data_IF_543635362251
#
_entry.id   IF_543635362251
#
_cell.length_a   1.000
_cell.length_b   1.000
_cell.length_c   1.000
_cell.angle_alpha   90.00
_cell.angle_beta   90.00
_cell.angle_gamma   90.00
#
_symmetry.space_group_name_H-M   'P 1'
#
loop_
_entity.id
_entity.type
_entity.pdbx_description
1 polymer ?
#
# COMPACT_ATOMS: atom_id res chain seq x y z
N UNK A 1 -23.22 -67.44 2.86
CA UNK A 1 -21.90 -67.00 2.47
C UNK A 1 -22.18 -65.44 2.26
N UNK A 2 -22.39 -64.23 3.21
CA UNK A 2 -22.77 -63.15 2.52
C UNK A 2 -21.20 -62.09 3.16
N UNK A 3 -20.62 -61.46 1.78
CA UNK A 3 -19.47 -60.36 2.29
C UNK A 3 -19.84 -59.50 0.76
N UNK A 4 -20.82 -58.55 0.82
CA UNK A 4 -20.38 -57.62 0.18
C UNK A 4 -20.20 -55.89 0.84
N UNK A 5 -18.65 -56.20 0.98
CA UNK A 5 -18.28 -55.08 1.20
C UNK A 5 -18.61 -53.90 0.15
N UNK A 6 -19.16 -52.82 0.84
CA UNK A 6 -19.35 -51.01 0.32
C UNK A 6 -18.37 -50.15 0.71
N UNK A 7 -17.99 -50.25 0.19
CA UNK A 7 -16.28 -48.72 0.84
C UNK A 7 -17.48 -47.95 0.17
N UNK A 8 -17.85 -46.78 0.82
CA UNK A 8 -18.35 -45.40 1.02
C UNK A 8 -17.05 -44.25 0.69
N UNK A 9 -16.79 -44.04 -0.40
CA UNK A 9 -15.76 -42.89 -0.36
C UNK A 9 -16.16 -41.40 -0.11
N UNK A 10 -16.49 -41.12 0.99
CA UNK A 10 -16.75 -39.74 1.37
C UNK A 10 -16.01 -38.62 0.68
N UNK A 11 -15.90 -38.32 -0.07
CA UNK A 11 -15.48 -37.10 -1.09
C UNK A 11 -15.97 -36.37 -0.55
N UNK A 12 -14.77 -35.41 0.75
CA UNK A 12 -15.15 -33.75 1.18
C UNK A 12 -14.67 -32.99 -0.21
N UNK A 13 -15.71 -32.70 -0.37
CA UNK A 13 -15.70 -31.32 -1.40
C UNK A 13 -14.94 -30.48 -0.49
N UNK A 14 -14.12 -29.74 -0.25
CA UNK A 14 -13.21 -28.53 0.47
C UNK A 14 -13.97 -27.89 -1.03
N UNK A 15 -15.03 -26.69 -0.88
CA UNK A 15 -15.00 -25.40 -1.59
C UNK A 15 -14.21 -24.97 -1.05
N UNK A 16 -13.16 -24.39 -1.92
CA UNK A 16 -12.16 -23.00 -1.75
C UNK A 16 -13.04 -22.38 -2.62
N UNK A 17 -13.73 -22.28 -1.55
CA UNK A 17 -13.94 -20.47 -1.67
C UNK A 17 -12.46 -19.51 -1.48
N UNK A 18 -12.12 -19.16 -2.81
CA UNK A 18 -11.12 -18.26 -3.01
C UNK A 18 -11.39 -17.29 -1.87
N UNK A 19 -11.24 -17.04 -0.72
CA UNK A 19 -10.97 -16.30 -0.26
C UNK A 19 -10.90 -14.73 -1.45
N UNK A 20 -12.31 -14.31 -1.56
CA UNK A 20 -11.92 -12.37 -2.47
C UNK A 20 -11.50 -11.53 -1.05
N UNK A 21 -10.29 -11.51 -0.94
CA UNK A 21 -9.52 -10.70 0.54
C UNK A 21 -9.57 -9.51 -0.50
N UNK A 22 -10.73 -8.58 0.78
CA UNK A 22 -10.98 -7.41 0.20
C UNK A 22 -9.87 -6.06 0.21
N UNK A 23 -8.87 -6.24 -0.11
CA UNK A 23 -8.05 -4.86 -0.36
C UNK A 23 -8.48 -3.35 0.64
N UNK A 24 -7.58 -3.37 1.59
CA UNK A 24 -7.83 -2.45 2.70
C UNK A 24 -7.76 -0.94 1.83
N UNK A 25 -8.39 0.00 2.64
CA UNK A 25 -8.48 1.20 2.17
C UNK A 25 -9.70 1.81 1.03
N UNK A 26 -10.05 0.87 0.74
CA UNK A 26 -11.75 1.12 -0.05
C UNK A 26 -12.14 2.14 0.74
N UNK A 27 -12.24 2.04 2.18
CA UNK A 27 -12.54 3.62 3.04
C UNK A 27 -11.62 3.63 3.39
N UNK A 28 -11.33 4.84 4.38
CA UNK A 28 -10.68 5.27 5.57
C UNK A 28 -11.17 4.95 6.66
N UNK A 29 -10.11 4.25 7.67
CA UNK A 29 -10.69 3.66 8.56
C UNK A 29 -11.25 4.83 9.96
N UNK A 30 -12.01 4.61 10.73
CA UNK A 30 -12.80 5.12 11.76
C UNK A 30 -11.62 6.10 12.21
N UNK A 31 -12.07 7.44 12.92
CA UNK A 31 -11.43 8.36 13.80
C UNK A 31 -10.50 7.77 14.64
N UNK A 32 -8.73 7.92 14.47
CA UNK A 32 -8.36 7.80 16.17
C UNK A 32 -9.31 8.73 17.23
N UNK A 33 -9.06 8.07 18.62
CA UNK A 33 -10.15 8.99 19.36
C UNK A 33 -9.59 10.50 19.94
N UNK A 34 -8.22 10.18 19.86
CA UNK A 34 -7.67 11.86 19.91
C UNK A 34 -6.49 12.57 19.14
N UNK A 35 -6.04 13.31 19.04
CA UNK A 35 -5.18 13.90 17.96
C UNK A 35 -3.63 13.69 18.20
N UNK A 36 -2.94 12.88 19.27
CA UNK A 36 -1.91 11.86 19.55
C UNK A 36 -1.34 12.49 18.46
N UNK A 37 -0.08 12.12 18.35
CA UNK A 37 1.24 12.68 17.38
C UNK A 37 1.15 11.11 16.95
N UNK A 38 1.34 10.29 17.35
CA UNK A 38 1.17 8.98 16.43
C UNK A 38 -0.08 9.11 15.66
N UNK A 39 -1.17 8.95 15.99
CA UNK A 39 -3.01 9.08 15.65
C UNK A 39 -2.69 9.87 14.40
N UNK A 40 -2.17 10.67 14.92
CA UNK A 40 -2.13 12.11 13.54
C UNK A 40 -1.40 11.56 12.21
N UNK A 41 -0.12 10.56 12.18
CA UNK A 41 0.84 10.53 11.12
C UNK A 41 -0.25 9.33 10.64
N UNK A 42 -0.36 7.93 11.44
CA UNK A 42 -1.83 7.30 11.15
C UNK A 42 -3.15 7.58 10.39
N UNK A 43 -3.23 8.62 11.00
CA UNK A 43 -4.50 9.28 9.56
C UNK A 43 -3.62 10.20 8.64
N UNK A 44 -2.68 10.33 8.34
CA UNK A 44 -1.74 10.45 7.28
C UNK A 44 -1.83 9.73 6.66
N UNK A 45 -0.93 8.25 7.20
CA UNK A 45 -1.08 7.16 6.52
C UNK A 45 -2.43 6.45 5.86
N UNK A 46 -3.01 6.46 6.55
CA UNK A 46 -4.65 6.32 5.82
C UNK A 46 -5.09 7.50 4.58
N UNK A 47 -5.08 8.71 5.44
CA UNK A 47 -4.85 9.45 3.77
C UNK A 47 -4.65 8.90 2.40
N UNK A 48 -3.14 8.53 2.51
CA UNK A 48 -2.42 8.11 1.85
C UNK A 48 -2.63 6.81 0.79
N UNK A 49 -3.25 5.74 1.65
CA UNK A 49 -3.63 4.42 1.30
C UNK A 49 -5.07 4.29 0.98
N UNK A 50 -6.30 5.38 1.37
CA UNK A 50 -7.42 5.62 0.09
C UNK A 50 -6.69 6.31 -0.76
N UNK A 51 -6.11 7.38 -0.97
CA UNK A 51 -5.54 7.93 -2.49
C UNK A 51 -5.08 7.00 -3.68
N UNK A 52 -4.20 5.68 -2.56
CA UNK A 52 -3.14 5.02 -3.79
C UNK A 52 -4.51 3.66 -4.06
N UNK A 53 -5.55 3.29 -3.29
CA UNK A 53 -6.38 2.50 -3.39
C UNK A 53 -7.35 2.89 -5.03
N UNK A 54 -8.11 4.39 -4.77
CA UNK A 54 -9.08 4.78 -5.39
C UNK A 54 -7.80 5.15 -6.65
N UNK A 55 -6.81 5.42 -7.17
CA UNK A 55 -5.86 5.96 -7.78
C UNK A 55 -5.33 4.48 -8.79
N UNK A 56 -5.09 3.76 -8.05
CA UNK A 56 -4.83 2.22 -8.65
C UNK A 56 -5.72 0.77 -9.38
N UNK A 57 -6.98 1.13 -8.63
CA UNK A 57 -8.45 0.71 -8.84
C UNK A 57 -8.47 0.36 -10.27
N UNK A 58 -8.86 -1.05 -10.76
CA UNK A 58 -9.35 -1.14 -12.01
C UNK A 58 -8.56 -0.42 -13.11
N UNK A 59 -6.94 -0.55 -12.92
CA UNK A 59 -5.98 -0.14 -13.75
C UNK A 59 -5.86 -1.36 -14.96
N UNK A 60 -6.07 -1.10 -16.28
CA UNK A 60 -5.45 -1.80 -17.49
C UNK A 60 -4.02 -1.84 -17.70
N UNK A 61 -3.53 -2.93 -19.00
CA UNK A 61 -2.37 -2.93 -19.63
C UNK A 61 -2.00 -1.50 -19.98
N UNK A 62 -3.24 -1.24 -20.80
CA UNK A 62 -3.17 0.48 -21.65
C UNK A 62 -2.80 1.26 -20.61
N UNK A 63 -3.24 1.38 -19.68
CA UNK A 63 -3.15 2.26 -18.12
C UNK A 63 -1.73 1.87 -18.02
N UNK A 64 -1.15 1.39 -17.42
CA UNK A 64 -0.11 0.61 -16.71
C UNK A 64 1.12 0.85 -17.64
N UNK A 65 1.02 0.93 -19.13
CA UNK A 65 2.41 1.05 -20.20
C UNK A 65 2.19 2.77 -20.44
N UNK A 66 1.39 3.56 -19.92
CA UNK A 66 0.69 5.25 -20.54
C UNK A 66 2.12 5.80 -19.52
N UNK A 67 2.48 6.81 -20.48
CA UNK A 67 3.47 7.64 -19.74
C UNK A 67 3.43 8.85 -20.46
N UNK A 68 3.71 9.92 -19.68
CA UNK A 68 3.54 11.19 -20.20
C UNK A 68 3.96 11.73 -20.95
N UNK A 69 5.54 11.78 -21.09
CA UNK A 69 7.31 12.18 -22.26
C UNK A 69 7.91 10.70 -22.51
N UNK A 70 8.73 10.77 -23.53
CA UNK A 70 9.68 9.94 -23.73
C UNK A 70 10.47 9.47 -22.56
N UNK A 71 10.74 10.62 -21.31
CA UNK A 71 11.96 10.22 -20.52
C UNK A 71 10.74 10.24 -18.93
N UNK A 72 9.57 10.04 -19.28
CA UNK A 72 8.66 10.13 -17.91
C UNK A 72 8.83 8.79 -17.53
N UNK A 73 8.22 8.32 -16.48
CA UNK A 73 7.98 6.97 -15.70
C UNK A 73 6.56 6.76 -16.63
N UNK A 74 6.29 5.96 -16.74
CA UNK A 74 4.98 4.65 -16.65
C UNK A 74 4.05 4.65 -15.55
N UNK A 75 2.81 4.42 -15.31
CA UNK A 75 2.12 3.93 -14.57
C UNK A 75 2.76 3.02 -13.53
N UNK A 76 2.90 1.62 -14.52
CA UNK A 76 3.81 0.65 -13.58
C UNK A 76 5.36 0.65 -12.48
N UNK A 77 5.94 1.42 -13.66
CA UNK A 77 7.00 1.88 -13.11
C UNK A 77 6.85 3.31 -11.48
N UNK A 78 5.68 3.79 -11.66
CA UNK A 78 5.58 4.57 -10.88
C UNK A 78 4.97 3.33 -9.55
N UNK A 79 3.78 2.85 -9.78
CA UNK A 79 3.83 2.10 -8.89
C UNK A 79 4.55 1.20 -8.19
N UNK A 80 6.10 0.60 -8.79
CA UNK A 80 7.16 -0.15 -7.99
C UNK A 80 7.94 0.92 -7.20
N UNK A 81 7.91 2.41 -7.77
CA UNK A 81 8.42 3.35 -7.00
C UNK A 81 7.36 3.28 -6.07
N UNK A 82 6.29 3.80 -5.67
CA UNK A 82 5.48 3.34 -4.37
C UNK A 82 5.78 2.14 -3.62
N UNK A 83 5.60 1.42 -4.01
CA UNK A 83 5.71 0.25 -3.12
C UNK A 83 7.51 0.36 -2.64
N UNK A 84 8.14 0.55 -3.16
CA UNK A 84 9.38 0.73 -2.75
C UNK A 84 9.10 1.58 -1.22
N UNK A 85 8.76 2.74 -1.32
CA UNK A 85 8.37 3.43 -0.47
C UNK A 85 8.00 3.20 0.63
N UNK A 86 6.64 2.21 0.20
CA UNK A 86 5.58 1.67 1.26
C UNK A 86 6.25 0.87 2.04
N UNK A 87 7.61 0.16 1.89
CA UNK A 87 8.30 -0.40 2.27
C UNK A 87 9.08 -0.17 3.81
N UNK A 88 9.61 1.13 2.84
CA UNK A 88 10.19 2.12 4.10
C UNK A 88 8.98 2.87 5.34
N UNK A 89 7.99 3.48 4.31
CA UNK A 89 6.95 3.37 5.76
C UNK A 89 6.49 2.33 6.46
N UNK A 90 6.30 0.93 6.15
CA UNK A 90 6.16 -0.11 7.18
C UNK A 90 7.38 0.18 7.72
N UNK A 91 8.40 -0.07 7.51
CA UNK A 91 9.66 -0.44 8.38
C UNK A 91 10.65 0.82 9.61
N UNK A 92 9.89 1.88 9.71
CA UNK A 92 10.29 3.10 10.12
C UNK A 92 9.91 3.26 11.71
N UNK A 93 8.56 2.39 11.94
CA UNK A 93 8.28 2.56 13.32
C UNK A 93 9.09 1.21 14.21
N UNK A 94 9.61 0.16 13.22
CA UNK A 94 10.49 -0.78 13.82
C UNK A 94 11.74 -0.24 13.90
N UNK A 95 12.32 0.65 13.33
CA UNK A 95 13.80 1.07 12.98
C UNK A 95 14.41 -0.20 12.06
N UNK A 96 13.47 -1.02 11.00
CA UNK A 96 13.64 -2.05 10.01
C UNK A 96 14.76 -1.66 8.90
N UNK A 97 16.10 -1.82 8.99
CA UNK A 97 16.59 -1.89 7.60
C UNK A 97 16.42 -1.67 6.27
N UNK A 98 16.06 -0.94 5.41
CA UNK A 98 15.47 -1.10 4.42
C UNK A 98 17.14 -1.56 3.02
N UNK A 99 17.04 -2.69 2.67
CA UNK A 99 17.77 -3.12 1.79
C UNK A 99 17.80 -2.81 0.59
N UNK A 100 19.05 -2.42 0.02
CA UNK A 100 19.14 -1.83 -1.41
C UNK A 100 20.20 -2.04 -2.28
N UNK A 101 19.96 -1.70 -3.59
CA UNK A 101 18.55 -2.10 -4.08
C UNK A 101 17.98 -2.87 -4.54
N UNK A 102 16.58 -2.32 -4.30
CA UNK A 102 15.32 -3.78 -4.15
C UNK A 102 15.18 -4.26 -5.28
N UNK A 103 14.84 -5.97 -5.45
CA UNK A 103 14.25 -5.75 -6.66
C UNK A 103 13.27 -5.96 -7.24
N UNK A 104 12.60 -5.09 -8.11
CA UNK A 104 10.92 -5.21 -8.25
C UNK A 104 10.58 -6.10 -9.68
N UNK A 105 11.35 -6.59 -10.46
CA UNK A 105 11.15 -6.60 -11.77
C UNK A 105 10.19 -7.96 -11.89
N UNK A 106 10.58 -8.94 -10.83
CA UNK A 106 9.59 -9.75 -11.26
C UNK A 106 7.91 -9.76 -10.46
N UNK A 107 7.87 -8.48 -9.82
CA UNK A 107 6.27 -7.77 -8.96
C UNK A 107 5.53 -7.33 -10.01
N UNK A 108 4.23 -8.17 -10.09
CA UNK A 108 3.14 -8.03 -11.12
C UNK A 108 2.25 -6.82 -10.84
N UNK A 109 1.52 -5.93 -11.45
CA UNK A 109 0.44 -5.03 -10.60
C UNK A 109 -0.34 -5.51 -9.43
N UNK A 110 -0.49 -6.39 -9.56
CA UNK A 110 -1.70 -6.88 -8.47
C UNK A 110 -0.45 -7.11 -7.10
N UNK A 111 0.79 -7.79 -6.73
CA UNK A 111 1.33 -7.76 -6.16
C UNK A 111 1.66 -6.67 -5.61
N UNK A 112 2.60 -5.25 -6.62
CA UNK A 112 2.36 -4.06 -6.30
C UNK A 112 1.47 -3.59 -5.77
N UNK A 113 0.11 -3.45 -5.85
CA UNK A 113 -0.95 -2.87 -5.37
C UNK A 113 -1.63 -3.23 -3.73
N UNK A 114 -1.56 -4.79 -4.10
CA UNK A 114 -1.99 -5.47 -2.82
C UNK A 114 -0.56 -5.25 -1.70
N UNK A 115 0.57 -5.17 -2.45
CA UNK A 115 1.50 -5.00 -1.45
C UNK A 115 1.45 -3.59 -0.82
N UNK A 116 1.40 -2.85 -1.31
CA UNK A 116 1.53 -1.09 -0.71
C UNK A 116 0.35 -1.26 0.23
N UNK A 117 -0.66 -1.42 -0.28
CA UNK A 117 -1.99 -1.01 0.40
C UNK A 117 -1.94 -2.02 1.87
N UNK A 118 -1.26 -3.33 1.99
CA UNK A 118 -1.14 -3.73 3.25
C UNK A 118 0.39 -3.34 4.16
N UNK A 119 1.17 -2.93 3.02
CA UNK A 119 2.17 -1.85 4.19
C UNK A 119 1.72 -0.65 4.41
N UNK A 120 0.85 0.12 3.89
CA UNK A 120 0.72 1.18 4.64
C UNK A 120 -0.83 0.79 5.50
N UNK A 121 -1.66 -0.11 5.95
CA UNK A 121 -1.37 -0.58 6.77
C UNK A 121 -1.09 -0.92 7.83
N UNK A 122 -0.30 -2.03 7.69
CA UNK A 122 0.87 -2.28 8.97
C UNK A 122 1.46 -0.73 9.01
N UNK A 123 1.90 0.28 8.60
CA UNK A 123 2.34 1.28 9.12
C UNK A 123 1.35 2.08 9.86
N UNK A 124 -0.11 2.04 9.22
CA UNK A 124 -0.96 3.26 10.15
C UNK A 124 -0.98 2.58 11.44
N UNK A 125 -1.19 0.88 11.43
CA UNK A 125 -1.49 0.17 12.87
C UNK A 125 -0.48 0.42 13.82
N UNK A 126 0.73 0.43 13.18
CA UNK A 126 2.07 0.64 14.09
C UNK A 126 2.40 2.10 14.86
N UNK A 127 1.77 3.24 13.93
CA UNK A 127 2.22 4.41 14.46
C UNK A 127 0.52 4.74 15.43
N UNK A 128 -0.80 3.56 15.80
CA UNK A 128 -1.81 4.08 15.69
C UNK A 128 -1.57 3.99 17.78
N UNK A 129 -1.98 5.18 18.13
CA UNK A 129 -1.73 5.24 19.73
C UNK A 129 0.44 5.36 20.15
N UNK A 130 1.30 5.45 18.98
CA UNK A 130 2.66 6.21 19.35
C UNK A 130 2.79 7.35 19.54
N UNK A 131 3.12 7.76 20.93
CA UNK A 131 3.83 8.88 21.69
C UNK A 131 4.70 9.57 20.64
N UNK A 132 4.72 10.77 21.45
CA UNK A 132 6.05 11.82 20.85
C UNK A 132 7.16 11.17 20.96
N UNK A 133 7.32 10.40 22.63
CA UNK A 133 8.75 10.13 22.80
C UNK A 133 9.49 8.33 21.79
N UNK A 134 7.92 8.03 21.54
CA UNK A 134 8.34 6.73 20.52
C UNK A 134 8.85 7.18 19.01
N UNK A 135 8.84 8.38 19.08
CA UNK A 135 8.94 8.71 17.30
C UNK A 135 10.75 9.20 17.81
N UNK A 136 10.96 9.26 18.74
CA UNK A 136 12.49 9.80 19.09
C UNK A 136 13.72 7.92 18.77
N UNK A 137 13.20 7.09 18.98
CA UNK A 137 13.60 5.53 18.33
C UNK A 137 13.25 5.19 16.94
N UNK A 138 11.86 5.64 16.35
CA UNK A 138 11.76 5.81 14.70
C UNK A 138 12.95 6.43 14.29
N UNK A 139 13.70 5.40 12.89
CA UNK A 139 14.44 5.63 11.98
C UNK A 139 13.83 5.19 10.79
N UNK A 140 14.52 5.70 9.58
CA UNK A 140 14.66 5.15 8.43
C UNK A 140 15.63 5.10 7.80
N UNK A 141 15.91 3.62 8.27
CA UNK A 141 17.54 3.60 7.61
C UNK A 141 17.66 2.73 6.60
N UNK A 142 18.83 2.88 5.88
CA UNK A 142 18.88 2.66 4.29
C UNK A 142 20.09 1.69 4.55
N UNK A 143 19.86 0.41 3.80
CA UNK A 143 21.19 -0.56 3.63
C UNK A 143 21.61 -1.18 2.88
N UNK A 144 23.10 -1.08 2.22
CA UNK A 144 23.88 -1.22 1.40
C UNK A 144 25.20 -1.83 1.46
N UNK A 145 25.07 -3.26 1.28
CA UNK A 145 25.62 -3.90 2.13
C UNK A 145 26.17 -4.19 4.03
N UNK A 146 27.02 -4.63 4.37
CA UNK A 146 27.26 -4.02 5.42
C UNK A 146 27.05 -2.48 6.10
N UNK A 147 27.04 -1.07 4.98
CA UNK A 147 26.35 -0.25 5.58
C UNK A 147 25.47 -0.32 5.88
N UNK A 148 24.99 1.11 6.83
CA UNK A 148 23.40 1.10 7.42
C UNK A 148 23.66 2.53 7.73
N UNK A 149 22.69 3.75 6.77
CA UNK A 149 22.13 5.13 7.91
C UNK A 149 20.91 5.49 7.52
N UNK A 150 20.86 5.75 9.09
CA UNK A 150 20.04 6.32 9.83
C UNK A 150 19.63 7.57 9.75
N UNK A 151 18.82 7.39 9.42
CA UNK A 151 17.35 9.07 9.51
C UNK A 151 16.63 8.68 10.60
N UNK A 152 16.23 10.50 11.30
CA UNK A 152 15.58 10.74 12.25
C UNK A 152 13.94 10.29 11.48
N UNK A 153 12.90 9.69 12.16
CA UNK A 153 11.41 10.00 11.79
C UNK A 153 11.10 11.02 10.75
N UNK A 154 11.26 12.15 10.97
CA UNK A 154 11.20 13.39 10.23
C UNK A 154 11.64 13.21 8.47
N UNK A 155 12.13 12.89 8.21
CA UNK A 155 12.55 12.51 7.01
C UNK A 155 11.39 11.24 6.23
N UNK A 156 10.60 10.79 7.37
CA UNK A 156 9.90 10.30 6.53
C UNK A 156 8.28 10.89 6.05
N UNK A 157 8.23 11.92 6.70
CA UNK A 157 7.33 12.46 6.49
C UNK A 157 7.47 13.73 5.16
N UNK A 158 8.32 14.71 5.12
CA UNK A 158 9.06 14.67 3.83
C UNK A 158 9.53 14.14 2.60
N UNK A 159 10.07 13.01 2.38
CA UNK A 159 9.93 12.29 1.57
C UNK A 159 9.32 11.23 1.81
N UNK A 160 8.88 10.14 1.94
CA UNK A 160 7.87 8.66 1.32
C UNK A 160 6.48 9.07 1.76
N UNK A 161 5.99 9.63 2.51
CA UNK A 161 4.75 10.46 2.63
C UNK A 161 4.36 11.18 2.03
N UNK A 162 5.06 12.29 1.35
CA UNK A 162 4.58 12.85 0.49
C UNK A 162 4.69 12.60 -0.90
N UNK A 163 5.85 12.28 -0.82
CA UNK A 163 6.23 12.12 -2.13
C UNK A 163 5.23 10.54 -2.90
N UNK A 164 4.82 9.90 -1.90
CA UNK A 164 3.70 8.85 -2.54
C UNK A 164 2.57 9.31 -2.77
N UNK A 165 1.97 10.78 -1.91
CA UNK A 165 0.77 11.51 -2.30
C UNK A 165 0.75 12.49 -3.39
N UNK A 166 2.22 13.09 -3.88
CA UNK A 166 2.34 13.55 -5.45
C UNK A 166 2.34 12.18 -6.25
N UNK A 167 2.88 11.30 -6.13
CA UNK A 167 2.73 10.19 -7.07
C UNK A 167 1.30 9.59 -7.54
N UNK A 168 0.95 9.13 -6.28
CA UNK A 168 -0.56 9.12 -6.24
C UNK A 168 -1.35 9.83 -7.28
N UNK A 169 -1.23 11.21 -7.51
CA UNK A 169 -1.61 12.35 -8.40
C UNK A 169 -1.06 12.29 -9.47
N UNK A 170 0.10 11.79 -9.45
CA UNK A 170 0.47 11.43 -11.19
C UNK A 170 -0.02 10.40 -11.69
N UNK A 171 -0.22 9.44 -10.98
CA UNK A 171 -1.58 7.72 -11.46
C UNK A 171 -2.65 8.26 -11.69
N UNK A 172 -3.11 9.12 -10.88
CA UNK A 172 -4.58 9.47 -11.25
C UNK A 172 -4.79 10.34 -12.02
N UNK A 173 -4.16 11.10 -12.71
CA UNK A 173 -3.84 12.39 -14.07
C UNK A 173 -3.77 11.11 -15.11
N UNK A 174 -2.55 10.45 -15.44
CA UNK A 174 -1.90 9.59 -16.53
C UNK A 174 -3.71 8.65 -16.68
N UNK A 175 -3.89 7.76 -15.98
CA UNK A 175 -4.95 6.80 -16.03
C UNK A 175 -6.21 8.16 -16.58
N UNK A 176 -6.76 8.87 -15.99
CA UNK A 176 -7.48 10.12 -16.92
C UNK A 176 -7.24 10.21 -18.30
N UNK A 177 -6.10 10.57 -19.18
CA UNK A 177 -5.48 10.85 -19.71
C UNK A 177 -5.52 9.38 -20.37
N UNK A 178 -5.35 8.25 -20.14
CA UNK A 178 -5.20 6.83 -20.97
C UNK A 178 -6.90 6.58 -21.29
N UNK A 179 -7.61 7.66 -20.48
CA UNK A 179 -9.04 7.20 -20.61
C UNK A 179 -9.81 6.30 -19.66
N UNK A 180 -9.07 6.55 -18.76
CA UNK A 180 -10.02 5.28 -17.45
C UNK A 180 -9.57 6.09 -16.51
N UNK A 181 -11.11 7.47 -16.07
CA UNK A 181 -10.58 7.93 -15.13
C UNK A 181 -11.38 7.36 -13.34
N UNK A 182 -10.69 7.96 -12.71
CA UNK A 182 -11.03 7.12 -11.15
C UNK A 182 -12.80 7.39 -11.25
N UNK A 183 -13.40 6.45 -10.05
CA UNK A 183 -14.51 6.62 -9.88
C UNK A 183 -15.10 7.80 -9.66
N UNK A 184 -16.39 8.71 -9.68
CA UNK A 184 -16.17 10.43 -9.77
C UNK A 184 -17.07 10.02 -8.01
N UNK A 185 -17.35 9.45 -7.90
CA UNK A 185 -17.95 9.23 -6.37
C UNK A 185 -16.56 9.77 -5.02
N UNK A 186 -15.84 9.72 -5.67
CA UNK A 186 -14.63 9.18 -4.56
C UNK A 186 -14.42 10.53 -3.73
N UNK A 187 -14.87 10.61 -2.37
CA UNK A 187 -14.90 11.60 -1.75
C UNK A 187 -13.52 11.33 -0.67
N UNK A 188 -12.22 12.31 -1.04
CA UNK A 188 -10.79 12.34 -0.73
C UNK A 188 -11.14 13.06 0.95
N UNK A 189 -11.98 14.36 1.21
CA UNK A 189 -11.93 14.45 2.36
C UNK A 189 -13.07 13.79 3.65
N UNK A 190 -14.25 13.04 3.14
CA UNK A 190 -15.11 12.06 3.75
C UNK A 190 -13.62 10.86 3.97
N UNK A 191 -13.01 10.52 3.19
CA UNK A 191 -12.31 9.00 3.25
C UNK A 191 -13.45 7.89 2.92
N UNK A 192 -14.33 8.06 1.83
CA UNK A 192 -15.46 7.27 1.19
C UNK A 192 -15.73 7.95 -0.14
N UNK A 193 -16.85 6.93 -0.51
CA UNK A 193 -17.30 7.17 -1.75
C UNK A 193 -18.37 7.77 -1.13
N UNK A 194 -18.98 9.36 -2.35
CA UNK A 194 -20.71 9.89 -1.62
C UNK A 194 -21.53 8.86 -2.14
N UNK A 195 -22.67 8.94 -1.55
CA UNK A 195 -23.97 8.07 -1.61
C UNK A 195 -24.31 8.27 -3.11
#
# INVERSE_FOLDING_TARGET
>A
MKNLLVLSIFILASNLQAQHMELPYHQIPDYPEDYGSGNVVARMIDGLGFRFYWATEGLTQKDLDYKVSEDGRTIFETLQHIYGMSEMIKNAPESKPNVRPMNLSELTYKDLREGTLKNLQAASQAMAGATADDFKDFKVIFQRGENQTPYPYWNMINGMLSDCIYHAGQITMMRRASGNPINPKVSVFNGRLRE
#
